data_IF_138408637033
#
_entry.id   IF_138408637033
#
_cell.length_a   1.000
_cell.length_b   1.000
_cell.length_c   1.000
_cell.angle_alpha   90.00
_cell.angle_beta   90.00
_cell.angle_gamma   90.00
#
_symmetry.space_group_name_H-M   'P 1'
#
loop_
_entity.id
_entity.type
_entity.pdbx_description
1 polymer ?
#
# COMPACT_ATOMS: atom_id res chain seq x y z
N UNK A 1 -24.42 26.99 74.36
CA UNK A 1 -24.69 28.38 73.82
C UNK A 1 -23.23 28.17 73.36
N UNK A 2 -23.09 27.98 71.45
CA UNK A 2 -21.49 27.96 70.93
C UNK A 2 -21.02 29.72 70.95
N UNK A 3 -20.26 30.20 71.25
CA UNK A 3 -19.89 31.54 70.87
C UNK A 3 -19.75 31.71 69.26
N UNK A 4 -19.93 33.31 69.58
CA UNK A 4 -19.91 33.81 67.90
C UNK A 4 -18.56 33.71 67.15
N UNK A 5 -17.58 32.94 67.88
CA UNK A 5 -15.95 32.97 67.71
C UNK A 5 -16.00 31.55 66.73
N UNK A 6 -16.69 30.37 66.98
CA UNK A 6 -16.77 29.62 66.11
C UNK A 6 -17.67 29.40 65.18
N UNK A 7 -18.17 30.46 64.90
CA UNK A 7 -18.88 30.27 63.55
C UNK A 7 -18.21 31.38 61.74
N UNK A 8 -16.99 31.96 62.54
CA UNK A 8 -16.45 32.83 61.37
C UNK A 8 -15.17 31.68 61.07
N UNK A 9 -15.35 30.86 60.97
CA UNK A 9 -14.33 29.78 60.32
C UNK A 9 -14.63 29.28 58.86
N UNK A 10 -16.12 29.30 58.54
CA UNK A 10 -16.40 28.90 57.53
C UNK A 10 -16.16 29.30 55.88
N UNK A 11 -15.20 29.68 55.77
CA UNK A 11 -14.69 30.08 54.20
C UNK A 11 -15.46 29.22 53.13
N UNK A 12 -16.40 29.44 52.81
CA UNK A 12 -16.98 28.96 51.68
C UNK A 12 -15.81 29.18 50.02
N UNK A 13 -15.26 27.76 50.08
CA UNK A 13 -14.33 27.89 48.89
C UNK A 13 -15.24 27.30 47.93
N UNK A 14 -15.49 28.47 46.64
CA UNK A 14 -16.56 27.97 45.71
C UNK A 14 -15.58 26.74 44.73
N UNK A 15 -16.08 25.84 44.36
CA UNK A 15 -15.30 24.11 43.78
C UNK A 15 -14.82 25.04 42.62
N UNK A 16 -13.46 24.41 42.38
CA UNK A 16 -12.76 24.85 40.96
C UNK A 16 -13.36 24.38 39.88
N UNK A 17 -13.06 25.74 38.64
CA UNK A 17 -13.77 24.94 37.51
C UNK A 17 -13.32 24.24 37.17
N UNK A 18 -12.05 23.04 37.25
CA UNK A 18 -11.19 22.01 37.21
C UNK A 18 -11.98 20.77 37.82
N UNK A 19 -12.80 20.65 39.04
CA UNK A 19 -13.27 20.17 39.60
C UNK A 19 -14.58 19.18 38.99
N UNK A 20 -15.59 20.39 37.76
CA UNK A 20 -16.53 20.39 37.35
C UNK A 20 -16.44 19.95 36.11
N UNK A 21 -15.57 20.08 35.19
CA UNK A 21 -15.08 19.67 33.73
C UNK A 21 -14.22 18.61 33.81
N UNK A 22 -13.95 18.10 35.22
CA UNK A 22 -13.26 16.26 35.34
C UNK A 22 -13.87 15.61 35.13
N UNK A 23 -15.32 15.26 35.44
CA UNK A 23 -15.88 14.45 35.03
C UNK A 23 -16.44 14.48 33.49
N UNK A 24 -16.76 15.61 32.74
CA UNK A 24 -16.77 15.51 31.72
C UNK A 24 -16.16 15.01 30.46
N UNK A 25 -14.84 15.60 31.20
CA UNK A 25 -13.43 15.09 30.56
C UNK A 25 -13.85 13.29 30.38
N UNK A 26 -13.91 12.73 31.50
CA UNK A 26 -13.94 11.60 31.62
C UNK A 26 -15.08 10.76 30.85
N UNK A 27 -15.97 11.46 30.89
CA UNK A 27 -17.00 10.75 29.69
C UNK A 27 -17.30 10.79 28.60
N UNK A 28 -16.30 11.82 27.96
CA UNK A 28 -16.18 12.25 26.60
C UNK A 28 -14.75 10.98 26.23
N UNK A 29 -14.11 11.13 26.59
CA UNK A 29 -13.07 9.94 26.80
C UNK A 29 -13.23 8.56 26.73
N UNK A 30 -14.27 7.80 27.56
CA UNK A 30 -15.14 6.73 27.97
C UNK A 30 -16.06 6.46 26.38
N UNK A 31 -16.99 7.91 25.81
CA UNK A 31 -17.21 7.76 25.02
C UNK A 31 -17.17 7.50 23.60
N UNK A 32 -15.78 8.20 23.20
CA UNK A 32 -14.97 8.02 22.26
C UNK A 32 -14.32 6.71 21.69
N UNK A 33 -13.63 6.09 23.46
CA UNK A 33 -13.55 5.06 23.27
C UNK A 33 -14.51 3.81 23.26
N UNK A 34 -15.14 3.66 23.40
CA UNK A 34 -16.77 2.84 22.58
C UNK A 34 -16.70 3.02 21.87
N UNK A 35 -16.98 4.26 21.18
CA UNK A 35 -17.46 4.60 20.09
C UNK A 35 -16.23 3.80 18.73
N UNK A 36 -14.70 4.02 19.28
CA UNK A 36 -14.02 3.29 18.85
C UNK A 36 -13.91 1.71 18.46
N UNK A 37 -14.58 1.24 19.68
CA UNK A 37 -15.11 0.01 20.14
C UNK A 37 -16.33 -0.76 19.52
N UNK A 38 -16.91 0.22 18.53
CA UNK A 38 -18.10 0.14 17.79
C UNK A 38 -17.92 0.27 16.76
N UNK A 39 -16.85 0.93 15.95
CA UNK A 39 -16.82 0.90 14.52
C UNK A 39 -16.73 -0.22 14.56
N UNK A 40 -17.54 -1.01 13.50
CA UNK A 40 -17.23 -2.38 12.72
C UNK A 40 -15.82 -2.34 12.25
N UNK A 41 -15.03 -3.53 13.07
CA UNK A 41 -13.67 -3.57 12.43
C UNK A 41 -14.30 -3.75 10.98
N UNK A 42 -13.47 -3.35 9.97
CA UNK A 42 -13.66 -3.55 8.54
C UNK A 42 -12.88 -4.84 8.71
N UNK A 43 -13.35 -6.12 8.49
CA UNK A 43 -13.32 -7.49 8.56
C UNK A 43 -13.06 -7.22 6.95
N UNK A 44 -11.76 -6.96 6.20
CA UNK A 44 -11.52 -7.20 4.96
C UNK A 44 -12.19 -8.59 5.15
N UNK A 45 -12.84 -9.01 4.57
CA UNK A 45 -13.20 -10.18 3.98
C UNK A 45 -11.80 -10.69 2.79
N UNK A 46 -10.52 -11.20 2.79
CA UNK A 46 -9.61 -11.08 1.91
C UNK A 46 -10.60 -11.61 0.25
N UNK A 47 -10.37 -10.70 -0.61
CA UNK A 47 -11.51 -10.53 -1.30
C UNK A 47 -10.88 -12.14 -2.36
N UNK A 48 -12.14 -13.14 -2.48
CA UNK A 48 -11.03 -14.43 -3.26
C UNK A 48 -11.69 -14.32 -4.36
N UNK A 49 -12.29 -12.98 -4.69
CA UNK A 49 -12.96 -12.38 -6.01
C UNK A 49 -11.34 -12.01 -7.03
N UNK A 50 -11.13 -12.82 -7.95
CA UNK A 50 -10.17 -12.72 -9.47
C UNK A 50 -10.47 -11.68 -9.65
N UNK A 51 -9.63 -10.26 -9.77
CA UNK A 51 -10.12 -9.08 -10.94
C UNK A 51 -9.68 -9.33 -12.33
N UNK A 52 -10.27 -8.92 -13.05
CA UNK A 52 -9.89 -8.44 -14.21
C UNK A 52 -8.07 -8.80 -14.45
N UNK A 53 -7.74 -8.32 -13.64
CA UNK A 53 -6.44 -8.00 -14.10
C UNK A 53 -5.68 -8.69 -13.74
N UNK A 54 -6.19 -9.41 -12.36
CA UNK A 54 -5.14 -10.51 -11.75
C UNK A 54 -5.07 -12.07 -12.72
N UNK A 55 -6.45 -11.67 -13.57
CA UNK A 55 -6.63 -12.94 -14.80
C UNK A 55 -5.58 -12.57 -15.51
N UNK A 56 -5.20 -11.58 -16.06
CA UNK A 56 -4.55 -11.27 -16.77
C UNK A 56 -3.07 -11.53 -16.41
N UNK A 57 -2.59 -11.49 -15.22
CA UNK A 57 -1.68 -11.76 -14.36
C UNK A 57 -1.07 -13.00 -15.11
N UNK A 58 -2.79 -14.24 -14.29
CA UNK A 58 -2.19 -15.78 -14.59
C UNK A 58 -1.77 -16.20 -16.08
N UNK A 59 -2.45 -15.55 -16.82
CA UNK A 59 -2.42 -16.05 -18.58
C UNK A 59 -0.87 -14.78 -18.60
N UNK A 60 -0.76 -14.13 -18.77
CA UNK A 60 0.64 -13.54 -18.98
C UNK A 60 1.78 -14.20 -18.48
N UNK A 61 1.84 -14.78 -17.24
CA UNK A 61 2.72 -15.88 -16.65
C UNK A 61 2.67 -17.10 -17.31
N UNK A 62 1.80 -17.71 -17.11
CA UNK A 62 1.30 -18.69 -17.98
C UNK A 62 1.73 -19.14 -19.74
N UNK A 63 1.72 -18.14 -20.43
CA UNK A 63 1.82 -17.60 -21.62
C UNK A 63 3.49 -17.56 -21.98
N UNK A 64 4.15 -16.91 -20.53
CA UNK A 64 5.54 -16.59 -20.68
C UNK A 64 6.30 -18.38 -20.69
N UNK A 65 6.00 -18.73 -19.76
CA UNK A 65 6.40 -20.27 -19.22
C UNK A 65 6.23 -20.90 -20.79
N UNK A 66 5.10 -20.93 -21.56
CA UNK A 66 4.65 -22.07 -22.81
C UNK A 66 6.08 -21.46 -23.73
N UNK A 67 6.14 -20.30 -23.89
CA UNK A 67 7.59 -19.89 -24.88
C UNK A 67 8.83 -20.17 -24.61
N UNK A 68 9.48 -19.66 -23.41
CA UNK A 68 10.32 -19.68 -22.50
C UNK A 68 10.68 -21.03 -22.17
N UNK A 69 10.27 -22.29 -21.97
CA UNK A 69 10.97 -23.74 -21.33
C UNK A 69 11.29 -23.99 -22.96
N UNK A 70 10.50 -24.00 -24.32
CA UNK A 70 11.36 -24.82 -25.30
C UNK A 70 12.41 -23.28 -25.57
N UNK A 71 12.11 -22.23 -25.68
CA UNK A 71 13.46 -21.43 -25.76
C UNK A 71 14.77 -21.94 -24.76
N UNK A 72 14.47 -21.75 -23.68
CA UNK A 72 15.82 -22.43 -22.59
C UNK A 72 15.85 -23.81 -23.18
N UNK A 73 15.30 -24.46 -23.71
CA UNK A 73 15.86 -26.26 -24.34
C UNK A 73 16.85 -25.59 -25.61
N UNK A 74 16.14 -25.07 -26.41
CA UNK A 74 16.92 -24.76 -27.78
C UNK A 74 18.34 -24.06 -26.98
N UNK A 75 18.28 -23.01 -26.24
CA UNK A 75 19.53 -22.38 -25.58
C UNK A 75 20.56 -23.57 -25.10
N UNK A 76 20.09 -24.43 -24.31
CA UNK A 76 20.80 -25.49 -24.17
C UNK A 76 21.78 -26.46 -25.80
N UNK A 77 21.19 -26.66 -26.43
CA UNK A 77 21.40 -27.27 -27.53
C UNK A 77 22.21 -25.97 -28.48
N UNK A 78 21.72 -24.96 -28.59
CA UNK A 78 22.62 -24.17 -29.67
C UNK A 78 23.21 -23.04 -29.17
N UNK A 79 23.33 -22.34 -27.81
CA UNK A 79 23.55 -21.61 -27.19
C UNK A 79 25.43 -21.90 -27.04
N UNK A 80 25.78 -20.60 -26.58
CA UNK A 80 27.30 -20.38 -25.95
C UNK A 80 27.08 -21.12 -24.80
N UNK A 81 28.08 -21.25 -24.11
CA UNK A 81 28.45 -21.99 -22.74
C UNK A 81 28.12 -21.31 -21.99
N UNK A 82 27.33 -19.80 -21.80
CA UNK A 82 26.60 -18.76 -20.98
C UNK A 82 25.26 -18.74 -21.07
N UNK A 83 25.08 -18.33 -22.36
CA UNK A 83 23.72 -18.61 -22.93
C UNK A 83 22.92 -20.57 -22.49
N UNK A 84 23.76 -21.18 -22.68
CA UNK A 84 23.25 -22.81 -22.00
C UNK A 84 23.09 -22.58 -20.69
N UNK A 85 23.87 -22.13 -19.82
CA UNK A 85 23.78 -21.82 -17.77
C UNK A 85 22.59 -20.69 -17.63
N UNK A 86 22.04 -19.85 -18.94
CA UNK A 86 21.12 -18.83 -18.39
C UNK A 86 19.55 -19.46 -18.91
N UNK A 87 19.61 -20.35 -20.22
CA UNK A 87 18.59 -20.71 -20.59
C UNK A 87 17.94 -22.13 -19.78
N UNK A 88 19.19 -22.55 -19.42
CA UNK A 88 18.57 -23.84 -17.92
C UNK A 88 17.82 -23.30 -17.37
N UNK A 89 18.29 -22.17 -16.44
CA UNK A 89 18.02 -21.39 -15.47
C UNK A 89 16.65 -20.58 -15.42
N UNK A 90 16.51 -19.99 -17.03
CA UNK A 90 14.92 -19.98 -17.20
C UNK A 90 14.12 -20.76 -17.30
N UNK A 91 14.54 -22.05 -17.41
CA UNK A 91 13.86 -22.81 -17.92
C UNK A 91 13.25 -23.21 -17.14
N UNK A 92 14.04 -23.73 -15.87
CA UNK A 92 13.60 -24.33 -14.55
C UNK A 92 12.93 -23.78 -13.66
N UNK A 93 13.32 -22.31 -13.42
CA UNK A 93 12.51 -21.40 -12.57
C UNK A 93 10.64 -21.19 -13.37
N UNK A 94 10.63 -21.21 -14.81
CA UNK A 94 9.41 -21.38 -15.32
C UNK A 94 8.31 -22.66 -15.27
N UNK A 95 9.26 -24.00 -15.49
CA UNK A 95 8.92 -24.85 -14.92
C UNK A 95 7.87 -25.00 -13.42
N UNK A 96 8.37 -24.04 -12.62
CA UNK A 96 8.04 -24.17 -10.91
C UNK A 96 6.95 -23.08 -11.21
N UNK A 97 7.07 -21.56 -11.66
CA UNK A 97 5.70 -20.74 -12.23
C UNK A 97 4.98 -21.11 -12.66
N UNK A 98 5.24 -22.54 -13.59
CA UNK A 98 3.91 -23.00 -14.50
C UNK A 98 3.11 -23.85 -13.31
N UNK A 99 3.91 -24.41 -12.81
CA UNK A 99 2.80 -25.31 -11.44
C UNK A 99 2.46 -24.40 -10.64
N UNK A 100 2.97 -23.44 -9.85
CA UNK A 100 2.13 -22.27 -9.10
C UNK A 100 1.15 -21.70 -10.00
N UNK A 101 1.67 -21.39 -10.80
CA UNK A 101 0.41 -20.80 -12.13
C UNK A 101 -0.76 -21.41 -11.83
N UNK A 102 -0.90 -22.48 -12.61
CA UNK A 102 -2.06 -23.73 -12.61
C UNK A 102 -2.56 -24.10 -11.52
N UNK A 103 -1.79 -24.14 -9.95
CA UNK A 103 -2.62 -24.25 -8.89
C UNK A 103 -3.45 -23.08 -8.08
N UNK A 104 -2.73 -21.68 -8.47
CA UNK A 104 -3.32 -20.47 -8.37
C UNK A 104 -4.74 -20.63 -9.33
N UNK A 105 -4.61 -20.55 -10.94
CA UNK A 105 -5.74 -20.83 -11.86
C UNK A 105 -6.66 -21.51 -10.70
N UNK A 106 -6.39 -22.77 -10.71
CA UNK A 106 -7.59 -23.84 -10.21
C UNK A 106 -8.28 -23.32 -8.76
N UNK A 107 -7.47 -22.53 -7.73
CA UNK A 107 -7.69 -21.92 -6.23
C UNK A 107 -8.94 -20.81 -6.40
N UNK A 108 -8.33 -20.09 -7.61
CA UNK A 108 -9.45 -18.86 -8.27
C UNK A 108 -10.05 -19.33 -9.63
N UNK A 109 -10.76 -20.47 -9.87
CA UNK A 109 -11.38 -20.63 -11.05
C UNK A 109 -10.99 -19.55 -11.89
N UNK A 110 -9.69 -19.24 -12.29
CA UNK A 110 -9.45 -18.12 -13.54
C UNK A 110 -8.52 -18.78 -14.29
N UNK A 111 -9.15 -19.51 -15.34
CA UNK A 111 -8.67 -20.40 -16.53
C UNK A 111 -7.38 -19.60 -17.04
N UNK A 112 -6.51 -20.55 -17.47
CA UNK A 112 -5.03 -20.15 -17.97
C UNK A 112 -5.09 -20.25 -19.75
N UNK A 113 -4.10 -20.14 -20.80
CA UNK A 113 -4.29 -20.71 -22.00
C UNK A 113 -3.36 -22.07 -21.78
N UNK A 114 -3.35 -22.74 -22.90
CA UNK A 114 -2.57 -24.36 -23.15
C UNK A 114 -1.38 -23.85 -24.40
N UNK A 115 -1.86 -23.03 -24.52
CA UNK A 115 -0.52 -22.16 -26.00
C UNK A 115 -0.15 -20.55 -25.57
N UNK A 116 1.24 -20.42 -26.13
CA UNK A 116 1.65 -19.34 -25.97
C UNK A 116 0.79 -18.51 -27.20
N UNK A 117 1.00 -16.95 -26.90
CA UNK A 117 0.62 -16.19 -28.03
C UNK A 117 1.14 -15.98 -29.38
N UNK A 118 0.61 -15.24 -30.30
CA UNK A 118 0.96 -15.51 -31.85
C UNK A 118 2.12 -15.02 -31.72
N UNK A 119 2.70 -14.01 -31.17
CA UNK A 119 3.89 -13.40 -30.79
C UNK A 119 5.08 -13.72 -30.66
N UNK A 120 4.29 -14.93 -29.23
CA UNK A 120 5.68 -15.81 -28.82
C UNK A 120 5.80 -16.88 -29.49
N UNK A 121 5.15 -17.78 -30.09
CA UNK A 121 5.21 -18.40 -31.12
C UNK A 121 5.79 -17.63 -32.49
N UNK A 122 5.65 -16.24 -32.74
CA UNK A 122 6.94 -15.68 -33.67
C UNK A 122 8.31 -15.98 -33.51
N UNK A 123 8.47 -15.63 -31.78
CA UNK A 123 9.82 -15.55 -31.37
C UNK A 123 10.33 -16.92 -31.15
N UNK A 124 9.27 -17.73 -30.89
CA UNK A 124 10.23 -19.55 -30.92
C UNK A 124 10.73 -20.00 -32.62
N UNK A 125 9.81 -19.49 -32.76
CA UNK A 125 10.26 -19.80 -34.97
C UNK A 125 11.74 -19.13 -35.55
N UNK A 126 11.68 -18.10 -34.88
CA UNK A 126 12.81 -17.05 -34.96
C UNK A 126 14.09 -17.62 -34.57
N UNK A 127 13.91 -18.06 -32.92
CA UNK A 127 15.29 -18.71 -32.68
C UNK A 127 15.34 -20.18 -32.92
N UNK A 128 14.37 -20.90 -33.48
CA UNK A 128 14.27 -22.53 -34.47
C UNK A 128 15.18 -22.69 -35.26
N UNK A 129 14.59 -21.28 -35.88
CA UNK A 129 15.65 -20.54 -37.39
C UNK A 129 17.22 -20.25 -37.44
N UNK A 130 17.60 -19.41 -36.27
CA UNK A 130 18.65 -19.07 -35.87
C UNK A 130 19.92 -20.09 -35.98
N UNK A 131 21.02 -20.09 -37.11
CA UNK A 131 21.96 -20.58 -36.73
C UNK A 131 22.43 -20.80 -35.02
N UNK A 132 22.84 -21.94 -34.42
CA UNK A 132 23.88 -22.54 -33.42
C UNK A 132 25.27 -21.22 -33.75
N UNK A 133 24.73 -21.00 -32.07
CA UNK A 133 26.39 -19.68 -31.41
C UNK A 133 25.85 -18.72 -32.08
N UNK A 134 26.67 -17.33 -31.97
CA UNK A 134 26.30 -16.57 -31.96
C UNK A 134 24.81 -15.73 -32.41
N UNK A 135 24.69 -15.92 -33.33
CA UNK A 135 23.62 -15.76 -34.07
C UNK A 135 22.53 -16.38 -33.27
N UNK A 136 22.43 -17.70 -32.60
CA UNK A 136 21.27 -17.92 -31.62
C UNK A 136 21.64 -17.04 -30.06
N UNK A 137 22.34 -17.13 -29.78
CA UNK A 137 22.94 -16.15 -28.74
C UNK A 137 22.09 -14.71 -28.61
N UNK A 138 22.65 -14.15 -29.57
CA UNK A 138 21.74 -12.64 -29.68
C UNK A 138 20.30 -12.73 -29.73
N UNK A 139 19.58 -13.26 -30.70
CA UNK A 139 18.64 -13.25 -30.93
C UNK A 139 17.14 -13.82 -29.52
N UNK A 140 18.44 -14.43 -28.62
CA UNK A 140 17.86 -15.34 -27.06
C UNK A 140 17.81 -14.56 -26.24
N UNK A 141 19.01 -13.88 -25.88
CA UNK A 141 19.12 -12.87 -25.03
C UNK A 141 18.28 -11.21 -25.24
N UNK A 142 18.27 -11.09 -26.47
CA UNK A 142 17.42 -10.13 -26.82
C UNK A 142 15.73 -9.98 -26.68
N UNK A 143 15.60 -10.90 -27.27
CA UNK A 143 13.72 -11.72 -27.12
C UNK A 143 13.66 -11.44 -25.56
N UNK A 144 14.17 -12.56 -24.97
CA UNK A 144 14.16 -12.76 -23.91
C UNK A 144 14.12 -11.28 -22.44
N UNK A 145 14.78 -10.99 -22.62
CA UNK A 145 15.24 -9.46 -22.35
C UNK A 145 14.39 -8.45 -22.23
N UNK A 146 13.80 -8.04 -23.68
CA UNK A 146 12.58 -7.72 -24.21
C UNK A 146 10.93 -7.89 -23.90
N UNK A 147 10.87 -9.44 -23.43
CA UNK A 147 9.69 -9.86 -22.90
C UNK A 147 9.77 -9.56 -21.43
N UNK A 148 10.52 -9.79 -20.96
CA UNK A 148 11.22 -9.77 -19.29
C UNK A 148 10.95 -8.41 -19.00
N UNK A 149 11.19 -7.24 -19.33
CA UNK A 149 11.40 -5.84 -19.56
C UNK A 149 9.65 -5.56 -19.32
N UNK A 150 8.73 -6.11 -20.40
CA UNK A 150 7.22 -5.85 -20.33
C UNK A 150 6.48 -6.76 -18.61
N UNK A 151 6.80 -7.93 -18.79
CA UNK A 151 6.30 -8.44 -18.00
C UNK A 151 6.72 -7.95 -16.23
N UNK A 152 7.38 -7.19 -16.16
CA UNK A 152 7.77 -7.15 -14.74
C UNK A 152 7.35 -5.92 -14.78
N UNK A 153 7.04 -4.90 -15.62
CA UNK A 153 5.92 -3.82 -15.45
C UNK A 153 4.72 -3.82 -14.69
N UNK A 154 4.37 -5.11 -15.53
CA UNK A 154 2.98 -5.76 -15.06
C UNK A 154 2.66 -6.19 -13.88
N UNK A 155 3.84 -7.38 -13.51
CA UNK A 155 4.44 -7.77 -11.92
C UNK A 155 4.02 -7.20 -11.04
N UNK A 156 4.75 -5.49 -11.79
CA UNK A 156 4.97 -4.80 -10.22
C UNK A 156 3.62 -4.02 -10.26
N UNK A 157 3.09 -3.36 -11.05
CA UNK A 157 1.52 -3.01 -10.96
C UNK A 157 0.79 -3.49 -10.43
N UNK A 158 0.56 -4.95 -10.40
CA UNK A 158 -0.19 -6.14 -9.88
C UNK A 158 -0.11 -6.29 -8.14
N UNK A 159 1.19 -6.60 -8.32
CA UNK A 159 1.82 -6.29 -6.79
C UNK A 159 1.07 -5.36 -6.28
N UNK A 160 1.74 -4.36 -6.47
CA UNK A 160 1.31 -2.85 -5.45
C UNK A 160 0.10 -3.06 -5.45
N UNK A 161 -1.27 -3.13 -6.44
CA UNK A 161 -2.99 -2.71 -6.36
C UNK A 161 -3.97 -3.95 -6.04
N UNK A 162 -3.23 -4.84 -6.22
CA UNK A 162 -4.27 -6.35 -6.03
C UNK A 162 -4.71 -6.42 -4.90
N UNK A 163 -6.00 -6.71 -4.55
CA UNK A 163 -6.74 -7.18 -3.27
C UNK A 163 -6.49 -8.49 -3.39
N UNK A 164 -6.55 -9.14 -4.03
CA UNK A 164 -6.20 -10.51 -3.32
C UNK A 164 -4.77 -10.76 -3.12
N UNK A 165 -4.52 -11.43 -1.85
CA UNK A 165 -3.46 -11.61 -0.94
C UNK A 165 -2.37 -13.21 -2.05
N UNK A 166 -3.01 -14.04 -2.36
CA UNK A 166 -2.88 -15.07 -3.18
C UNK A 166 -1.48 -14.48 -4.38
N UNK A 167 -2.29 -13.93 -5.27
CA UNK A 167 -2.12 -13.00 -5.87
C UNK A 167 -0.70 -11.87 -6.09
N UNK A 168 -1.09 -11.31 -4.82
CA UNK A 168 0.03 -10.95 -4.27
C UNK A 168 1.45 -11.46 -4.63
N UNK A 169 0.96 -12.74 -3.56
CA UNK A 169 2.06 -13.49 -2.94
C UNK A 169 2.96 -14.26 -4.22
N UNK A 170 1.90 -14.35 -5.40
CA UNK A 170 2.61 -14.98 -6.44
C UNK A 170 3.13 -13.68 -7.74
N UNK A 171 2.74 -12.93 -7.45
CA UNK A 171 3.34 -11.83 -8.39
C UNK A 171 5.01 -11.14 -7.25
N UNK A 172 4.73 -11.52 -6.59
CA UNK A 172 6.13 -11.08 -5.40
C UNK A 172 6.81 -12.18 -5.73
N UNK A 173 7.01 -13.81 -6.05
CA UNK A 173 7.73 -14.52 -6.49
C UNK A 173 8.15 -14.16 -7.86
N UNK A 174 6.72 -14.06 -8.87
CA UNK A 174 7.20 -13.48 -10.56
C UNK A 174 8.39 -12.28 -10.41
N UNK A 175 7.65 -11.35 -9.47
CA UNK A 175 9.16 -10.55 -9.64
C UNK A 175 10.56 -10.62 -9.55
N UNK A 176 10.81 -11.72 -8.59
CA UNK A 176 11.93 -11.82 -8.10
C UNK A 176 12.21 -13.38 -9.56
N UNK A 177 11.52 -13.46 -9.61
CA UNK A 177 12.14 -14.26 -10.99
C UNK A 177 12.05 -13.39 -12.04
N UNK A 178 11.65 -12.80 -12.41
CA UNK A 178 11.89 -11.70 -13.90
C UNK A 178 12.71 -10.77 -13.46
N UNK A 179 13.00 -10.24 -12.25
CA UNK A 179 14.51 -9.52 -11.92
C UNK A 179 15.93 -10.43 -12.41
N UNK A 180 16.02 -12.10 -11.79
CA UNK A 180 16.72 -12.34 -11.70
C UNK A 180 17.31 -12.79 -13.18
N UNK A 181 16.33 -13.03 -13.75
CA UNK A 181 16.20 -13.62 -15.42
C UNK A 181 16.72 -12.34 -16.54
N UNK A 182 16.05 -11.02 -15.83
CA UNK A 182 17.16 -9.99 -16.48
C UNK A 182 18.42 -9.90 -16.29
N UNK A 183 18.90 -9.74 -14.54
CA UNK A 183 20.02 -9.45 -14.64
C UNK A 183 20.78 -11.04 -15.39
N UNK A 184 20.49 -12.04 -15.12
CA UNK A 184 21.06 -13.23 -15.99
C UNK A 184 21.54 -12.77 -17.79
N UNK A 185 20.20 -12.35 -18.38
CA UNK A 185 20.22 -11.55 -19.76
C UNK A 185 21.30 -10.56 -19.86
N UNK A 186 21.28 -9.75 -19.54
CA UNK A 186 22.35 -8.44 -18.97
C UNK A 186 23.79 -9.08 -18.97
N UNK A 187 24.32 -9.77 -18.18
CA UNK A 187 25.50 -10.54 -17.45
C UNK A 187 25.72 -11.28 -19.17
N UNK A 188 25.23 -11.43 -19.75
CA UNK A 188 26.15 -12.29 -20.91
C UNK A 188 26.33 -11.77 -22.15
N UNK A 189 26.43 -10.20 -21.48
CA UNK A 189 26.25 -9.19 -22.87
C UNK A 189 26.31 -9.17 -24.25
N UNK A 190 25.07 -9.77 -24.18
CA UNK A 190 24.64 -9.78 -25.59
C UNK A 190 23.33 -8.94 -25.93
N UNK A 191 23.37 -8.33 -24.63
CA UNK A 191 21.58 -6.94 -24.73
C UNK A 191 21.77 -5.91 -25.42
N UNK A 192 21.30 -5.66 -27.05
CA UNK A 192 21.25 -4.69 -27.16
C UNK A 192 20.15 -3.39 -26.59
N UNK A 193 20.55 -2.74 -25.94
CA UNK A 193 19.73 -1.87 -24.88
C UNK A 193 18.73 -0.59 -25.73
N UNK A 194 19.52 -0.56 -27.22
CA UNK A 194 18.98 0.25 -28.20
C UNK A 194 17.46 0.17 -28.84
N UNK A 195 17.44 -1.61 -28.97
CA UNK A 195 16.00 -2.33 -29.28
C UNK A 195 15.30 -2.38 -28.26
N UNK A 196 15.74 -2.27 -27.61
CA UNK A 196 14.72 -2.44 -26.15
C UNK A 196 13.36 -1.42 -25.88
N UNK A 197 11.87 -2.03 -26.12
CA UNK A 197 10.57 -1.23 -25.62
C UNK A 197 11.31 -0.07 -25.23
N UNK A 198 10.63 1.06 -25.12
CA UNK A 198 10.41 2.40 -24.78
C UNK A 198 9.28 2.21 -23.30
N UNK A 199 9.87 2.50 -22.40
CA UNK A 199 9.32 2.38 -21.00
C UNK A 199 8.00 2.93 -21.05
N UNK A 200 6.69 2.41 -20.86
CA UNK A 200 5.24 2.95 -20.72
C UNK A 200 5.31 3.52 -19.23
N UNK A 201 5.82 4.67 -19.05
CA UNK A 201 5.96 5.29 -17.88
C UNK A 201 4.53 6.41 -17.91
N UNK A 202 3.27 5.61 -17.31
CA UNK A 202 1.83 6.67 -16.92
C UNK A 202 2.28 7.43 -16.58
N UNK A 203 2.23 8.83 -17.08
CA UNK A 203 2.03 10.32 -17.14
C UNK A 203 1.12 10.63 -16.18
N UNK A 204 0.11 9.75 -15.78
CA UNK A 204 -0.71 9.60 -14.93
C UNK A 204 -0.72 10.72 -13.56
N UNK A 205 -0.35 11.46 -13.43
CA UNK A 205 -0.35 12.30 -12.18
C UNK A 205 -0.68 10.93 -10.68
N UNK A 206 0.29 10.92 -9.83
CA UNK A 206 -0.41 10.22 -9.53
C UNK A 206 -1.50 11.31 -8.34
N UNK A 207 -2.61 10.51 -7.63
CA UNK A 207 -3.90 11.39 -7.34
C UNK A 207 -3.24 12.37 -6.22
N UNK A 208 -2.82 13.77 -5.94
CA UNK A 208 -2.56 14.52 -5.05
C UNK A 208 -3.40 14.16 -3.95
N UNK A 209 -3.31 13.27 -3.18
CA UNK A 209 -3.98 13.28 -2.13
C UNK A 209 -4.25 11.66 -1.46
N UNK A 210 -3.92 11.72 0.18
CA UNK A 210 -3.74 10.56 0.13
C UNK A 210 -5.61 10.00 0.50
N UNK A 211 -5.67 8.91 -0.30
CA UNK A 211 -6.97 8.00 -0.18
C UNK A 211 -6.68 7.62 0.70
N UNK A 212 -7.64 7.95 1.53
CA UNK A 212 -7.62 7.10 2.78
C UNK A 212 -8.27 5.29 2.52
N UNK A 213 -8.74 5.64 1.42
CA UNK A 213 -9.72 4.56 0.99
C UNK A 213 -11.29 4.41 2.06
N UNK A 214 -11.56 5.64 2.62
CA UNK A 214 -13.05 5.84 3.30
C UNK A 214 -14.19 6.32 2.10
N UNK A 215 -14.67 5.74 1.87
CA UNK A 215 -16.18 6.07 1.36
C UNK A 215 -16.74 7.57 2.09
N UNK A 216 -17.71 7.69 0.99
CA UNK A 216 -17.93 8.93 1.29
C UNK A 216 -19.13 9.37 2.82
N UNK A 217 -19.40 8.28 3.46
CA UNK A 217 -20.61 8.04 4.42
C UNK A 217 -19.26 7.66 5.73
N UNK A 218 -18.28 7.12 5.70
CA UNK A 218 -16.94 7.11 7.10
C UNK A 218 -16.13 8.97 5.92
N UNK A 219 -16.32 9.49 4.98
CA UNK A 219 -15.75 10.62 5.35
C UNK A 219 -16.80 11.36 5.95
N UNK A 220 -18.07 11.70 5.86
CA UNK A 220 -19.12 12.28 6.41
C UNK A 220 -18.90 12.16 8.10
N UNK A 221 -18.82 11.01 8.26
CA UNK A 221 -18.69 10.48 10.10
C UNK A 221 -16.96 11.11 10.36
N UNK A 222 -16.06 10.93 9.93
CA UNK A 222 -14.94 11.41 10.29
C UNK A 222 -14.53 13.10 10.43
N UNK A 223 -15.48 13.56 9.53
CA UNK A 223 -15.64 15.03 9.38
C UNK A 223 -16.62 15.74 10.85
N UNK A 224 -18.13 15.21 10.61
CA UNK A 224 -18.70 15.44 12.04
C UNK A 224 -17.70 15.05 13.16
N UNK A 225 -16.97 14.04 13.25
CA UNK A 225 -16.19 13.96 14.71
C UNK A 225 -15.14 15.09 14.66
N UNK A 226 -14.72 15.55 13.62
CA UNK A 226 -13.75 16.68 13.88
C UNK A 226 -14.34 17.98 14.31
N UNK A 227 -15.49 17.88 13.72
CA UNK A 227 -16.63 19.85 14.00
C UNK A 227 -16.93 19.48 15.45
N UNK A 228 -17.09 18.37 15.71
CA UNK A 228 -17.38 17.96 17.38
C UNK A 228 -16.29 18.46 18.40
N UNK A 229 -15.46 17.71 17.83
CA UNK A 229 -13.98 17.33 18.89
C UNK A 229 -13.20 19.21 19.03
N UNK A 230 -13.75 19.89 17.69
CA UNK A 230 -12.88 21.17 17.53
C UNK A 230 -13.69 22.10 17.79
N UNK A 231 -15.30 21.69 17.74
CA UNK A 231 -16.45 23.08 18.44
C UNK A 231 -16.36 22.80 19.93
N UNK A 232 -16.42 21.75 20.43
CA UNK A 232 -16.18 21.25 22.27
C UNK A 232 -15.15 21.69 22.39
N UNK A 233 -13.81 21.36 21.79
CA UNK A 233 -12.20 22.45 22.62
C UNK A 233 -12.78 24.30 22.14
N UNK A 234 -13.50 24.58 21.03
CA UNK A 234 -13.63 26.22 21.30
C UNK A 234 -14.51 26.61 21.71
N UNK A 235 -15.74 25.79 22.68
CA UNK A 235 -16.90 26.17 23.51
C UNK A 235 -15.95 26.48 24.72
N UNK A 236 -15.13 25.25 25.55
CA UNK A 236 -14.38 24.88 26.63
C UNK A 236 -13.36 26.02 26.88
N UNK A 237 -12.25 26.35 25.59
CA UNK A 237 -11.86 27.61 25.47
C UNK A 237 -12.37 28.98 25.95
N UNK A 238 -13.65 29.20 25.30
CA UNK A 238 -13.89 30.59 25.41
C UNK A 238 -14.59 30.66 26.93
N UNK A 239 -15.07 28.95 27.21
CA UNK A 239 -15.49 29.58 28.58
C UNK A 239 -14.61 29.84 29.89
N UNK A 240 -13.59 29.08 29.49
CA UNK A 240 -12.39 29.74 30.67
C UNK A 240 -11.77 31.09 30.28
N UNK A 241 -12.01 31.45 28.87
CA UNK A 241 -11.70 32.93 28.55
C UNK A 241 -12.55 33.80 29.27
N UNK A 242 -13.96 33.49 29.53
CA UNK A 242 -14.92 34.35 30.03
C UNK A 242 -14.77 34.08 31.51
N UNK A 243 -14.53 33.12 32.17
CA UNK A 243 -14.76 33.44 33.64
C UNK A 243 -12.97 33.70 33.89
N UNK A 244 -12.00 33.63 33.50
CA UNK A 244 -11.16 34.65 33.70
C UNK A 244 -10.97 36.25 33.30
N UNK A 245 -11.96 36.83 32.72
CA UNK A 245 -12.26 37.71 32.52
C UNK A 245 -13.16 38.57 33.66
N UNK A 246 -13.96 37.86 34.39
CA UNK A 246 -15.34 37.64 35.20
C UNK A 246 -14.54 37.91 36.51
N UNK A 247 -13.77 36.49 36.83
CA UNK A 247 -12.46 36.89 38.21
C UNK A 247 -12.05 38.19 37.82
N UNK A 248 -11.55 38.42 36.81
CA UNK A 248 -10.51 39.83 36.94
C UNK A 248 -11.59 40.91 37.77
N UNK A 249 -12.52 41.29 37.18
CA UNK A 249 -13.26 42.22 37.48
C UNK A 249 -14.21 42.21 38.08
N UNK A 250 -14.00 40.80 39.42
CA UNK A 250 -14.52 41.19 40.80
C UNK A 250 -13.10 41.18 41.70
N UNK A 251 -12.26 41.24 41.25
CA UNK A 251 -11.20 42.28 42.53
C UNK A 251 -11.36 43.09 43.04
N UNK A 252 -12.02 43.63 43.87
CA UNK A 252 -11.77 44.90 44.84
C UNK A 252 -10.82 45.71 44.22
N UNK A 253 -10.93 46.85 44.10
CA UNK A 253 -9.68 47.97 44.18
C UNK A 253 -9.27 48.08 45.32
N UNK A 254 -8.21 47.49 46.31
CA UNK A 254 -7.54 47.69 47.50
C UNK A 254 -7.30 49.17 47.78
N UNK A 255 -7.58 49.41 48.43
CA UNK A 255 -7.97 51.23 49.04
C UNK A 255 -6.69 51.56 49.38
N UNK A 256 -6.20 52.86 48.42
CA UNK A 256 -4.91 53.51 48.74
C UNK A 256 -5.23 54.32 49.91
N UNK A 257 -5.15 54.17 51.06
CA UNK A 257 -5.09 54.75 52.34
C UNK A 257 -3.41 55.34 52.71
N UNK A 258 -3.17 56.45 52.15
CA UNK A 258 -2.40 57.36 52.24
C UNK A 258 -2.41 57.68 53.61
N UNK A 259 -1.22 57.61 54.37
CA UNK A 259 -1.17 58.09 55.96
C UNK A 259 -0.22 59.27 55.38
N UNK A 260 -0.71 60.29 55.40
CA UNK A 260 0.48 61.55 55.39
C UNK A 260 0.79 61.74 57.05
N UNK A 261 1.77 61.71 57.56
CA UNK A 261 2.07 62.66 58.80
C UNK A 261 3.82 62.55 59.39
N UNK A 262 4.47 63.74 59.27
CA UNK A 262 4.82 64.53 60.04
C UNK A 262 6.64 64.23 59.56
#
# INVERSE_FOLDING_TARGET
>A
MRSASELAGLEYEPPSVLEFTRPLVRILFVLVAILTLLAPGSTSLAQTTVSDTDAVLLTKVRQAGLWEMPSGMMAMQKGSPIVQKIGFAIMMDHGRLDVATRALSQKLNSPVPDQPSAEQRGWLAEEMNASPGPEFDRIFANRLRAAHGQVFAVLAQLRAGTRNDDVRAFATVGNQAVLRHMTMLESSGMVDYTALPTPAVSTTAAPTGIQLGLDSSQMAVVGALFLLVGGGLFYVLRQVKSNRGRARAARPAAARTGGSHG
#
